data_IF_267564396363
#
_entry.id   IF_267564396363
#
_cell.length_a   1.000
_cell.length_b   1.000
_cell.length_c   1.000
_cell.angle_alpha   90.00
_cell.angle_beta   90.00
_cell.angle_gamma   90.00
#
_symmetry.space_group_name_H-M   'P 1'
#
loop_
_entity.id
_entity.type
_entity.pdbx_description
1 polymer ?
#
# COMPACT_ATOMS: atom_id res chain seq x y z
N UNK A 1 4.00 -3.80 11.55
CA UNK A 1 2.43 -3.26 12.15
C UNK A 1 1.53 -2.89 11.35
N UNK A 2 0.19 -3.16 11.58
CA UNK A 2 -0.74 -2.28 10.89
C UNK A 2 -1.17 -1.10 10.54
N UNK A 3 -0.41 -0.71 11.92
CA UNK A 3 -0.08 0.82 11.51
C UNK A 3 1.03 1.62 10.72
N UNK A 4 1.66 0.62 9.71
CA UNK A 4 2.67 1.25 9.07
C UNK A 4 2.33 0.83 7.49
N UNK A 5 1.69 -0.14 7.58
CA UNK A 5 1.31 -0.28 6.37
C UNK A 5 -0.12 0.41 5.87
N UNK A 6 -0.94 1.01 6.75
CA UNK A 6 -1.79 1.91 6.64
C UNK A 6 -1.42 2.68 6.03
N UNK A 7 0.18 3.55 6.66
CA UNK A 7 0.85 4.21 5.99
C UNK A 7 1.47 4.43 4.26
N UNK A 8 1.60 3.05 4.32
CA UNK A 8 2.63 3.05 2.93
C UNK A 8 1.27 2.49 2.01
N UNK A 9 0.25 2.03 2.10
CA UNK A 9 -0.49 1.74 0.90
C UNK A 9 -1.48 2.93 0.92
N UNK A 10 -2.41 3.47 2.10
CA UNK A 10 -3.03 5.10 1.54
C UNK A 10 -2.04 6.12 1.07
N UNK A 11 -1.27 6.39 1.74
CA UNK A 11 -0.11 7.14 1.40
C UNK A 11 0.63 7.56 0.63
N UNK A 12 1.53 6.89 1.33
CA UNK A 12 3.57 6.49 0.15
C UNK A 12 3.41 6.29 -0.70
N UNK A 13 2.86 5.15 -1.17
CA UNK A 13 2.80 4.59 -2.18
C UNK A 13 2.07 5.73 -3.60
N UNK A 14 0.71 5.41 -3.15
CA UNK A 14 0.43 7.00 -4.05
C UNK A 14 1.42 8.07 -4.29
N UNK A 15 1.55 8.44 -3.35
CA UNK A 15 2.68 9.69 -3.29
C UNK A 15 3.84 9.29 -4.52
N UNK A 16 4.52 8.27 -4.21
CA UNK A 16 5.51 8.05 -5.27
C UNK A 16 5.29 7.75 -6.54
N UNK A 17 4.19 7.40 -6.44
CA UNK A 17 3.43 7.10 -8.14
C UNK A 17 3.45 8.25 -8.85
N UNK A 18 2.78 9.28 -7.83
CA UNK A 18 2.83 10.97 -8.28
C UNK A 18 3.78 11.63 -8.37
N UNK A 19 4.41 11.67 -7.99
CA UNK A 19 5.98 11.99 -8.36
C UNK A 19 6.46 11.06 -9.12
N UNK A 20 6.77 9.86 -9.46
CA UNK A 20 7.22 9.29 -10.81
C UNK A 20 6.86 10.11 -11.87
N UNK A 21 5.45 9.77 -12.02
CA UNK A 21 4.60 10.58 -13.28
C UNK A 21 4.84 11.89 -13.66
N UNK A 22 4.97 12.63 -12.40
CA UNK A 22 5.19 14.22 -13.17
C UNK A 22 6.86 14.34 -13.37
N UNK A 23 7.84 13.31 -12.89
CA UNK A 23 9.72 12.96 -13.59
C UNK A 23 9.53 12.17 -14.88
N UNK A 24 8.27 11.79 -15.46
CA UNK A 24 7.84 11.13 -16.65
C UNK A 24 8.57 9.52 -16.70
N UNK A 25 8.61 9.18 -15.35
CA UNK A 25 8.79 7.50 -14.75
C UNK A 25 7.76 6.81 -15.23
N UNK A 26 6.80 6.78 -16.08
CA UNK A 26 5.58 6.04 -15.89
C UNK A 26 5.66 4.52 -15.43
N UNK A 27 6.72 3.77 -16.26
CA UNK A 27 7.26 2.49 -15.57
C UNK A 27 6.87 1.98 -13.80
N UNK A 28 7.82 2.95 -13.21
CA UNK A 28 7.78 3.31 -11.48
C UNK A 28 6.77 3.39 -11.54
N UNK A 29 5.59 4.53 -11.88
CA UNK A 29 4.29 4.84 -11.40
C UNK A 29 3.47 3.56 -11.48
N UNK A 30 3.78 2.84 -12.25
CA UNK A 30 2.86 1.53 -12.74
C UNK A 30 3.34 0.45 -11.47
N UNK A 31 4.57 0.29 -11.18
CA UNK A 31 5.38 -0.28 -10.38
C UNK A 31 4.76 -0.33 -8.62
N UNK A 32 4.84 1.67 -8.69
CA UNK A 32 3.67 1.98 -6.83
C UNK A 32 2.60 1.64 -6.78
N UNK A 33 1.67 1.84 -7.78
CA UNK A 33 0.62 1.57 -8.03
C UNK A 33 0.08 0.07 -7.92
N UNK A 34 0.94 -0.59 -8.35
CA UNK A 34 0.69 -2.39 -8.01
C UNK A 34 1.11 -2.77 -6.54
N UNK A 35 2.41 -2.13 -6.11
CA UNK A 35 3.08 -2.36 -4.81
C UNK A 35 1.77 -1.97 -3.83
N UNK A 36 1.18 -0.60 -3.91
CA UNK A 36 -0.30 -0.46 -2.90
C UNK A 36 -1.16 -1.23 -2.86
N UNK A 37 -1.76 -1.80 -4.21
CA UNK A 37 -2.29 -3.07 -4.05
C UNK A 37 -2.38 -3.95 -3.51
N UNK A 38 -1.19 -4.51 -3.83
CA UNK A 38 -0.73 -5.66 -2.78
C UNK A 38 -0.40 -5.54 -1.40
N UNK A 39 0.07 -4.45 -1.01
CA UNK A 39 -0.26 -3.68 0.77
C UNK A 39 -1.12 -3.60 1.24
N UNK A 40 -2.48 -3.08 0.34
CA UNK A 40 -3.56 -3.82 0.96
C UNK A 40 -4.53 -4.67 1.01
N UNK A 41 -3.77 -5.57 0.59
CA UNK A 41 -4.14 -7.17 0.44
C UNK A 41 -3.35 -7.81 2.36
N UNK A 42 -2.09 -7.14 2.32
CA UNK A 42 -1.79 -7.65 3.74
C UNK A 42 -2.41 -6.98 4.92
N UNK A 43 -2.36 -5.48 4.51
CA UNK A 43 -3.04 -5.00 5.70
C UNK A 43 -4.61 -5.51 6.38
N UNK A 44 -5.54 -6.09 5.11
CA UNK A 44 -6.82 -7.02 5.39
C UNK A 44 -6.58 -8.29 5.92
N UNK A 45 -5.50 -9.07 5.62
CA UNK A 45 -5.26 -10.33 6.14
C UNK A 45 -5.09 -9.89 7.65
N UNK A 46 -3.59 -9.17 7.95
CA UNK A 46 -3.83 -8.85 9.33
C UNK A 46 -4.77 -8.58 10.42
N UNK A 47 -5.60 -7.45 9.65
CA UNK A 47 -7.03 -7.31 10.06
C UNK A 47 -7.48 -8.82 10.33
N UNK A 48 -8.38 -8.92 9.72
CA UNK A 48 -8.75 -10.35 9.47
C UNK A 48 -8.11 -11.39 10.89
N UNK A 49 -7.08 -11.69 10.91
CA UNK A 49 -6.51 -12.49 12.12
C UNK A 49 -6.55 -11.84 12.99
N UNK A 50 -6.45 -10.59 13.44
CA UNK A 50 -6.89 -10.17 14.94
C UNK A 50 -8.10 -10.08 15.03
N UNK A 51 -9.34 -9.73 14.29
CA UNK A 51 -10.59 -10.05 14.90
C UNK A 51 -10.76 -11.96 14.75
N UNK A 52 -10.08 -12.58 14.65
CA UNK A 52 -10.27 -14.19 14.80
C UNK A 52 -9.64 -14.60 16.22
N UNK A 53 -8.68 -13.64 16.58
CA UNK A 53 -8.03 -13.98 18.17
C UNK A 53 -8.64 -13.57 19.09
N UNK A 54 -9.78 -12.32 19.11
CA UNK A 54 -10.58 -11.68 19.77
C UNK A 54 -11.89 -11.92 19.75
N UNK A 55 -12.43 -13.61 19.58
CA UNK A 55 -13.36 -14.70 19.58
C UNK A 55 -12.64 -15.53 20.57
#
# INVERSE_FOLDING_TARGET
SIRGEGHEYIGMYPAMARTARDEGFDDIANWFETLSKAERSHANRYQKALDSLDE
#
